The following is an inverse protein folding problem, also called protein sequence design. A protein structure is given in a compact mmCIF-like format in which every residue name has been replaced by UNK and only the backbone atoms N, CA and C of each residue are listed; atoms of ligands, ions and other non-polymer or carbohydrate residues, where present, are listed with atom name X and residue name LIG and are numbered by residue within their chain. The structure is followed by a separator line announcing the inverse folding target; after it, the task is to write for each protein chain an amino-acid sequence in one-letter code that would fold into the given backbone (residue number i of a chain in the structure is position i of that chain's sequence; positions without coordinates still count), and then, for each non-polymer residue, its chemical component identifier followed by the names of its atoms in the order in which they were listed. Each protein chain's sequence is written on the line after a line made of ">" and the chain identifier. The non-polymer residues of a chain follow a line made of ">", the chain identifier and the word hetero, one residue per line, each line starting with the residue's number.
data_IF_345681596209
#
_entry.id   IF_345681596209
#
_cell.length_a   1.000
_cell.length_b   1.000
_cell.length_c   1.000
_cell.angle_alpha   90.00
_cell.angle_beta   90.00
_cell.angle_gamma   90.00
#
_symmetry.space_group_name_H-M   'P 1'
#
loop_
_entity.id
_entity.type
_entity.pdbx_description
1 polymer ?
#
# COMPACT_ATOMS: atom_id res chain seq x y z
N UNK A 1 -14.81 3.43 -15.22
CA UNK A 1 -16.13 2.83 -15.46
C UNK A 1 -16.21 1.34 -14.95
N UNK A 2 -15.98 0.81 -14.08
CA UNK A 2 -15.42 -0.47 -13.75
C UNK A 2 -17.24 -0.98 -13.65
N UNK A 3 -17.52 -1.27 -14.54
CA UNK A 3 -19.34 -1.65 -15.06
C UNK A 3 -18.56 -3.20 -15.39
N UNK A 4 -18.43 -3.87 -14.78
CA UNK A 4 -18.90 -5.73 -14.97
C UNK A 4 -19.85 -6.42 -15.59
N UNK A 5 -19.99 -6.76 -16.77
CA UNK A 5 -20.52 -7.33 -17.46
C UNK A 5 -21.61 -8.58 -16.37
N UNK A 6 -22.38 -8.44 -16.62
CA UNK A 6 -23.78 -9.14 -15.77
C UNK A 6 -22.80 -10.90 -15.34
N UNK A 7 -22.33 -11.20 -14.05
CA UNK A 7 -22.34 -12.36 -13.73
C UNK A 7 -20.48 -12.85 -13.75
N UNK A 8 -19.63 -11.75 -13.67
CA UNK A 8 -18.56 -12.15 -13.23
C UNK A 8 -18.10 -12.51 -11.76
N UNK A 9 -17.62 -13.35 -11.73
CA UNK A 9 -16.82 -13.97 -9.91
C UNK A 9 -16.10 -12.93 -10.12
N UNK A 10 -15.94 -12.12 -8.49
CA UNK A 10 -14.53 -11.27 -8.25
C UNK A 10 -14.38 -12.06 -7.29
N UNK A 11 -12.20 -11.95 -7.70
CA UNK A 11 -11.69 -12.70 -6.77
C UNK A 11 -10.85 -10.97 -6.03
N UNK A 12 -10.86 -11.49 -4.78
CA UNK A 12 -9.25 -10.67 -4.20
C UNK A 12 -8.41 -11.41 -3.90
N UNK A 13 -6.94 -10.57 -4.61
CA UNK A 13 -6.24 -11.63 -4.59
C UNK A 13 -5.08 -10.65 -3.57
N UNK A 14 -4.27 -11.21 -2.83
CA UNK A 14 -2.85 -10.36 -2.09
C UNK A 14 -1.79 -10.53 -3.35
N UNK A 15 -0.92 -9.48 -3.62
CA UNK A 15 0.55 -9.98 -4.35
C UNK A 15 1.56 -10.19 -2.74
N UNK A 16 1.96 -10.95 -2.52
CA UNK A 16 2.83 -11.67 -1.78
C UNK A 16 4.47 -11.37 -2.37
N UNK A 17 5.09 -11.10 -1.43
CA UNK A 17 6.84 -10.79 -1.16
C UNK A 17 7.17 -12.35 -2.10
N UNK A 18 8.26 -11.85 -3.50
CA UNK A 18 9.06 -12.76 -4.21
C UNK A 18 9.56 -12.01 -5.40
N UNK A 19 10.41 -12.59 -5.94
CA UNK A 19 10.82 -11.89 -6.70
C UNK A 19 10.42 -11.65 -8.51
N UNK A 20 10.09 -10.12 -8.41
CA UNK A 20 9.86 -10.01 -9.78
C UNK A 20 9.87 -10.80 -11.04
N UNK A 21 9.06 -11.84 -11.45
CA UNK A 21 9.41 -12.28 -12.43
C UNK A 21 9.60 -11.37 -13.56
N UNK A 22 10.50 -11.09 -14.15
CA UNK A 22 10.88 -10.26 -14.96
C UNK A 22 10.47 -10.77 -16.22
N UNK A 23 9.14 -10.04 -17.25
CA UNK A 23 8.90 -10.27 -18.56
C UNK A 23 9.54 -8.96 -19.00
N UNK A 24 10.77 -9.25 -19.72
CA UNK A 24 11.33 -7.71 -20.38
C UNK A 24 11.09 -8.20 -21.67
N UNK A 25 9.51 -8.78 -22.26
CA UNK A 25 9.16 -9.00 -23.48
C UNK A 25 8.09 -7.80 -23.86
N UNK A 26 7.02 -7.01 -22.58
CA UNK A 26 5.90 -6.74 -23.13
C UNK A 26 5.89 -5.35 -22.73
N UNK A 27 6.52 -4.91 -21.67
CA UNK A 27 6.92 -3.21 -21.42
C UNK A 27 5.70 -2.52 -20.76
N UNK A 28 4.78 -3.39 -19.83
CA UNK A 28 4.04 -3.21 -19.30
C UNK A 28 4.15 -2.88 -17.72
N UNK A 29 3.77 -1.97 -16.68
CA UNK A 29 4.19 -1.57 -15.57
C UNK A 29 3.94 -2.84 -15.14
N UNK A 30 5.48 -3.67 -14.82
CA UNK A 30 6.12 -4.40 -13.56
C UNK A 30 6.18 -3.23 -12.46
N UNK A 31 5.38 -3.74 -11.11
CA UNK A 31 5.76 -2.71 -10.21
C UNK A 31 6.68 -3.66 -9.47
N UNK A 32 7.79 -2.87 -10.05
CA UNK A 32 9.13 -3.75 -9.69
C UNK A 32 9.33 -4.19 -7.95
N UNK A 33 9.50 -5.32 -7.90
CA UNK A 33 9.70 -5.75 -7.12
C UNK A 33 8.37 -6.63 -6.15
N UNK A 34 7.24 -6.68 -6.74
CA UNK A 34 5.94 -7.40 -5.90
C UNK A 34 5.77 -8.49 -7.61
N UNK A 35 5.37 -9.80 -7.30
CA UNK A 35 4.99 -10.79 -7.72
C UNK A 35 3.29 -10.71 -7.43
N UNK A 36 2.32 -10.63 -8.75
CA UNK A 36 1.08 -11.43 -8.24
C UNK A 36 1.07 -12.13 -9.07
N UNK A 37 -0.22 -13.57 -7.95
CA UNK A 37 -0.10 -14.96 -7.85
C UNK A 37 -1.71 -14.75 -8.56
N UNK A 38 -1.52 -15.39 -9.71
CA UNK A 38 -2.70 -15.89 -10.43
C UNK A 38 -3.73 -17.15 -9.49
N UNK A 39 -4.74 -17.07 -9.17
CA UNK A 39 -5.48 -18.26 -8.70
C UNK A 39 -5.35 -19.27 -9.97
N UNK A 40 -4.66 -20.21 -10.21
CA UNK A 40 -4.81 -21.31 -10.88
C UNK A 40 -6.51 -21.92 -11.59
N UNK A 41 -7.30 -21.36 -10.90
CA UNK A 41 -9.01 -21.54 -11.06
C UNK A 41 -9.33 -20.40 -11.99
N UNK A 42 -8.64 -19.39 -12.46
CA UNK A 42 -9.36 -18.05 -13.06
C UNK A 42 -9.78 -18.12 -14.58
N UNK A 43 -11.16 -18.11 -14.70
CA UNK A 43 -11.95 -17.95 -15.81
C UNK A 43 -11.95 -16.89 -16.54
N UNK A 44 -12.18 -17.03 -17.81
CA UNK A 44 -12.47 -15.44 -18.67
C UNK A 44 -13.59 -15.04 -18.04
N UNK A 45 -13.28 -13.47 -17.92
CA UNK A 45 -14.21 -12.71 -17.65
C UNK A 45 -14.21 -12.71 -16.09
N UNK A 46 -13.53 -13.16 -15.65
CA UNK A 46 -13.13 -12.92 -13.69
C UNK A 46 -12.69 -11.50 -13.50
N UNK A 47 -13.30 -11.17 -12.64
CA UNK A 47 -12.57 -9.88 -12.13
C UNK A 47 -12.09 -9.71 -10.70
N UNK A 48 -10.31 -9.28 -10.68
CA UNK A 48 -9.28 -9.87 -9.93
C UNK A 48 -9.50 -8.18 -9.24
N UNK A 49 -9.27 -8.41 -7.56
CA UNK A 49 -8.80 -7.28 -7.35
C UNK A 49 -7.68 -7.32 -6.19
N UNK A 50 -6.83 -6.56 -6.20
CA UNK A 50 -5.03 -6.67 -6.31
C UNK A 50 -4.99 -6.14 -5.41
N UNK A 51 -4.49 -6.92 -4.06
CA UNK A 51 -4.48 -6.32 -2.46
C UNK A 51 -2.59 -6.09 -2.23
N UNK A 52 -2.10 -4.81 -2.48
CA UNK A 52 -0.76 -4.56 -1.77
C UNK A 52 -0.61 -5.21 -0.49
N UNK A 53 0.00 -5.33 0.02
CA UNK A 53 0.76 -5.62 1.75
C UNK A 53 1.61 -4.19 1.67
N UNK A 54 2.31 -4.50 2.85
CA UNK A 54 2.71 -3.26 3.05
C UNK A 54 2.94 -2.83 4.66
N UNK A 55 3.34 -1.61 4.74
CA UNK A 55 2.94 -0.89 6.37
C UNK A 55 1.20 -0.80 6.67
N UNK A 56 0.97 -0.49 5.32
CA UNK A 56 -0.61 -0.70 5.39
C UNK A 56 -1.15 -1.40 4.51
N UNK A 57 -2.14 -2.19 4.03
CA UNK A 57 -3.05 -3.26 3.52
C UNK A 57 -3.65 -2.16 2.80
N UNK A 58 -3.55 -1.94 1.11
CA UNK A 58 -4.66 -1.73 0.25
C UNK A 58 -4.74 -2.04 -1.02
N UNK A 59 -6.11 -1.50 -1.42
CA UNK A 59 -6.23 -1.72 -2.98
C UNK A 59 -5.72 -1.27 -4.00
N UNK A 60 -4.81 -1.81 -4.63
CA UNK A 60 -3.93 -0.99 -6.04
C UNK A 60 -4.38 -1.25 -7.20
N UNK A 61 -5.25 -2.34 -7.72
CA UNK A 61 -5.68 -2.36 -8.79
C UNK A 61 -6.88 -3.30 -9.22
N UNK A 62 -7.91 -2.79 -10.31
CA UNK A 62 -8.56 -3.60 -10.38
C UNK A 62 -8.77 -4.41 -11.56
N UNK A 63 -8.82 -5.46 -12.10
CA UNK A 63 -8.81 -6.18 -13.48
C UNK A 63 -9.72 -7.02 -13.82
N UNK A 64 -9.79 -7.36 -15.22
CA UNK A 64 -10.84 -8.22 -15.75
C UNK A 64 -9.85 -9.20 -16.66
N UNK A 65 -10.06 -10.70 -16.41
CA UNK A 65 -9.17 -11.65 -16.85
C UNK A 65 -10.00 -11.98 -18.28
N UNK A 66 -8.59 -11.86 -19.25
CA UNK A 66 -9.24 -12.85 -20.57
C UNK A 66 -8.74 -14.09 -20.83
N UNK A 67 -9.00 -14.83 -21.19
CA UNK A 67 -8.66 -16.32 -21.28
C UNK A 67 -8.98 -16.56 -22.98
N UNK A 68 -8.05 -16.85 -23.70
CA UNK A 68 -7.73 -17.34 -25.24
C UNK A 68 -7.36 -18.24 -25.31
N UNK A 69 -8.17 -19.64 -26.11
CA UNK A 69 -7.42 -20.66 -26.62
C UNK A 69 -6.32 -20.82 -26.84
N UNK A 70 -5.26 -21.59 -26.26
CA UNK A 70 -3.63 -21.50 -26.62
C UNK A 70 -3.11 -20.21 -26.28
N UNK A 71 -3.22 -19.44 -26.06
CA UNK A 71 -2.85 -18.18 -25.12
C UNK A 71 -3.08 -18.38 -23.76
N UNK A 72 -1.26 -17.46 -23.09
CA UNK A 72 -1.27 -17.42 -22.22
C UNK A 72 -2.88 -16.51 -21.74
N UNK A 73 -3.25 -16.59 -20.22
CA UNK A 73 -4.07 -15.77 -19.54
C UNK A 73 -3.66 -14.21 -19.40
N UNK A 74 -4.03 -13.08 -19.73
CA UNK A 74 -3.71 -11.78 -19.25
C UNK A 74 -4.60 -11.15 -19.01
N UNK A 75 -4.79 -9.29 -18.24
CA UNK A 75 -5.83 -8.91 -18.08
C UNK A 75 -6.29 -7.61 -19.15
N UNK A 76 -7.38 -7.53 -19.48
CA UNK A 76 -7.42 -6.65 -20.48
C UNK A 76 -7.66 -5.85 -20.19
N UNK A 77 -8.56 -5.40 -18.97
CA UNK A 77 -8.73 -3.96 -18.20
C UNK A 77 -8.28 -3.78 -16.73
N UNK A 78 -7.21 -3.83 -16.68
CA UNK A 78 -6.60 -3.03 -15.89
C UNK A 78 -6.38 -1.87 -15.46
N UNK A 79 -7.05 -1.01 -14.02
CA UNK A 79 -6.90 0.28 -13.72
C UNK A 79 -6.61 0.35 -12.33
N UNK A 80 -5.12 0.68 -12.38
CA UNK A 80 -4.39 1.30 -11.79
C UNK A 80 -5.13 2.42 -10.77
N UNK A 81 -5.23 1.82 -9.60
CA UNK A 81 -5.57 3.03 -8.63
C UNK A 81 -4.78 4.33 -8.45
N UNK A 82 -4.32 5.20 -9.39
CA UNK A 82 -3.38 6.56 -8.79
C UNK A 82 -3.62 6.89 -7.09
N UNK A 83 -4.67 6.59 -6.51
CA UNK A 83 -4.84 6.32 -4.90
C UNK A 83 -5.43 5.26 -4.40
N UNK A 84 -3.87 4.21 -3.99
CA UNK A 84 -4.96 2.97 -3.35
C UNK A 84 -5.80 3.29 -2.41
N UNK A 85 -7.01 2.29 -2.51
CA UNK A 85 -8.21 2.45 -1.35
C UNK A 85 -7.39 1.34 -0.01
N UNK A 86 -6.94 2.35 0.59
CA UNK A 86 -6.05 2.11 2.19
C UNK A 86 -7.04 0.79 2.96
N UNK A 87 -7.09 -0.18 3.86
CA UNK A 87 -7.85 -0.85 4.37
C UNK A 87 -8.67 0.20 5.35
N UNK A 88 -8.20 0.95 5.95
CA UNK A 88 -8.61 1.81 6.39
C UNK A 88 -9.84 2.45 6.45
N UNK A 89 -9.86 3.26 5.04
CA UNK A 89 -10.26 3.82 4.97
C UNK A 89 -11.63 2.85 3.79
N UNK A 90 -11.11 1.59 3.50
CA UNK A 90 -12.14 0.88 3.50
C UNK A 90 -12.93 0.67 3.71
N UNK A 91 -12.38 0.23 5.54
CA UNK A 91 -13.45 -0.06 6.14
C UNK A 91 -14.07 1.22 7.03
N UNK A 92 -14.21 2.10 7.17
CA UNK A 92 -14.67 3.41 7.62
C UNK A 92 -15.71 3.82 6.63
N UNK A 93 -15.67 3.68 5.29
CA UNK A 93 -16.69 3.69 4.26
C UNK A 93 -17.83 2.86 3.75
N UNK A 94 -17.22 1.43 4.65
CA UNK A 94 -18.19 0.12 3.99
C UNK A 94 -18.38 -0.45 5.30
N UNK A 95 -17.74 -0.32 6.25
CA UNK A 95 -17.64 -1.19 7.52
C UNK A 95 -17.43 -2.54 7.57
N UNK A 96 -16.63 -2.76 6.48
CA UNK A 96 -16.12 -3.99 5.84
C UNK A 96 -14.53 -4.39 6.17
N UNK A 97 -13.72 -5.23 6.88
CA UNK A 97 -12.72 -5.62 6.60
C UNK A 97 -11.81 -5.76 4.93
N UNK A 98 -10.75 -5.69 4.60
CA UNK A 98 -10.61 -6.15 3.35
C UNK A 98 -10.03 -7.66 3.84
N UNK A 99 -10.34 -8.91 3.36
CA UNK A 99 -9.82 -9.82 3.16
C UNK A 99 -8.41 -10.09 3.79
N UNK A 100 -7.61 -11.36 4.83
CA UNK A 100 -5.96 -11.70 4.97
C UNK A 100 -5.65 -12.47 4.06
N UNK A 101 -6.61 -12.98 2.88
CA UNK A 101 -6.13 -13.91 2.47
C UNK A 101 -7.39 -13.81 1.10
N UNK A 102 -6.41 -14.56 -0.09
CA UNK A 102 -6.97 -14.28 -1.73
C UNK A 102 -8.49 -15.54 -1.30
N UNK A 103 -9.43 -14.55 -1.53
CA UNK A 103 -10.77 -15.29 -1.60
C UNK A 103 -11.92 -14.67 -2.88
N UNK A 104 -12.53 -15.47 -2.93
CA UNK A 104 -13.60 -15.07 -3.77
C UNK A 104 -14.85 -14.46 -3.10
N UNK A 105 -15.22 -13.59 -3.54
CA UNK A 105 -16.37 -12.58 -2.83
C UNK A 105 -17.51 -12.75 -3.52
N UNK A 106 -18.57 -13.42 -2.49
CA UNK A 106 -19.79 -13.97 -2.51
C UNK A 106 -20.84 -12.48 -2.77
N UNK A 107 -19.99 -11.37 -2.71
CA UNK A 107 -20.88 -9.97 -2.96
C UNK A 107 -19.76 -9.21 -3.88
N UNK A 108 -19.36 -9.52 -4.67
CA UNK A 108 -18.25 -8.81 -5.87
C UNK A 108 -18.62 -7.77 -6.27
N UNK A 109 -19.79 -7.89 -6.73
CA UNK A 109 -20.47 -6.35 -7.56
C UNK A 109 -20.75 -4.86 -6.71
N UNK A 110 -20.78 -5.58 -5.40
CA UNK A 110 -21.19 -4.44 -4.09
C UNK A 110 -19.67 -4.04 -3.92
N UNK A 111 -18.39 -4.99 -3.57
CA UNK A 111 -17.13 -4.73 -3.62
C UNK A 111 -16.50 -3.42 -4.76
N UNK A 112 -16.96 -4.07 -6.18
CA UNK A 112 -16.57 -3.22 -7.42
C UNK A 112 -17.35 -1.99 -6.67
N UNK A 113 -18.75 -1.62 -6.71
CA UNK A 113 -19.35 -0.50 -6.83
C UNK A 113 -19.04 0.38 -5.28
N UNK A 114 -18.20 -0.06 -4.00
CA UNK A 114 -17.53 0.48 -3.06
C UNK A 114 -15.99 0.82 -3.44
N UNK A 115 -15.37 0.25 -4.03
CA UNK A 115 -13.60 0.61 -4.96
C UNK A 115 -14.05 1.92 -6.02
N UNK A 116 -15.42 1.44 -6.65
CA UNK A 116 -15.23 3.07 -7.62
C UNK A 116 -15.61 3.99 -7.15
N UNK A 117 -16.27 3.67 -5.93
CA UNK A 117 -17.31 4.95 -4.74
C UNK A 117 -15.84 5.44 -4.48
N UNK A 118 -15.10 4.75 -3.85
CA UNK A 118 -13.96 5.90 -3.06
C UNK A 118 -12.52 6.02 -4.26
N UNK A 119 -12.48 5.65 -5.30
CA UNK A 119 -11.66 5.80 -6.53
C UNK A 119 -12.30 7.31 -6.66
N UNK A 120 -13.52 7.67 -6.12
CA UNK A 120 -14.25 9.05 -7.10
C UNK A 120 -14.33 9.88 -5.96
N UNK A 121 -14.78 9.63 -4.62
CA UNK A 121 -14.98 10.20 -3.45
C UNK A 121 -14.34 9.24 -2.09
N UNK A 122 -13.37 9.65 -1.67
CA UNK A 122 -12.81 9.28 -0.75
C UNK A 122 -13.69 9.35 0.57
N UNK A 123 -13.56 8.51 1.59
CA UNK A 123 -14.36 9.36 2.88
C UNK A 123 -13.58 10.02 3.64
N UNK A 124 -14.31 10.97 4.18
CA UNK A 124 -13.89 12.31 4.47
C UNK A 124 -13.19 11.85 5.76
N UNK A 125 -12.08 12.35 6.43
CA UNK A 125 -11.34 11.91 7.49
C UNK A 125 -11.62 13.42 8.73
N UNK A 126 -11.75 12.88 9.32
CA UNK A 126 -11.77 13.93 10.57
C UNK A 126 -10.74 14.92 10.39
N UNK A 127 -10.96 16.74 10.14
CA UNK A 127 -9.59 16.96 10.50
C UNK A 127 -9.12 17.46 12.44
N UNK A 128 -8.09 17.01 12.12
CA UNK A 128 -8.05 16.90 13.55
C UNK A 128 -6.74 17.72 14.24
N UNK A 129 -6.28 18.77 15.23
CA UNK A 129 -5.62 19.62 15.55
C UNK A 129 -4.18 18.60 15.11
N UNK A 130 -3.62 18.62 14.66
CA UNK A 130 -2.07 18.34 14.33
C UNK A 130 -0.95 19.27 15.51
N UNK A 131 -1.04 20.09 15.49
CA UNK A 131 -0.31 21.04 16.65
C UNK A 131 -0.13 20.29 18.08
N UNK A 132 -0.81 19.20 18.38
CA UNK A 132 -1.05 18.85 19.60
C UNK A 132 0.17 17.36 19.61
N UNK A 133 0.46 17.04 18.30
CA UNK A 133 1.33 15.95 18.38
C UNK A 133 3.14 16.93 18.17
N UNK A 134 2.88 18.33 18.65
CA UNK A 134 4.42 18.98 18.10
C UNK A 134 4.77 19.57 19.59
N UNK A 135 3.28 19.40 20.71
CA UNK A 135 3.78 20.30 21.61
C UNK A 135 3.08 19.26 22.85
N UNK A 136 4.15 18.29 23.48
CA UNK A 136 3.75 17.47 24.30
C UNK A 136 2.92 18.00 25.64
N UNK A 137 3.59 19.23 26.22
CA UNK A 137 2.91 20.11 27.23
C UNK A 137 1.41 21.03 26.80
N UNK A 138 0.81 20.60 26.25
CA UNK A 138 -0.38 21.31 25.66
C UNK A 138 -1.41 19.57 25.83
N UNK A 139 -0.93 18.97 25.36
CA UNK A 139 -1.38 17.59 25.37
C UNK A 139 -1.72 16.73 27.25
N UNK A 140 -0.66 16.94 28.06
CA UNK A 140 -0.52 17.02 29.35
C UNK A 140 -1.24 18.03 29.77
N UNK A 141 -1.71 19.22 29.63
CA UNK A 141 -2.57 20.43 30.52
C UNK A 141 -3.85 19.71 29.81
N UNK A 142 -4.74 19.16 28.32
CA UNK A 142 -5.73 18.49 28.50
C UNK A 142 -6.37 17.49 28.89
N UNK A 143 -5.24 16.56 29.41
CA UNK A 143 -5.12 15.40 29.97
C UNK A 143 -5.46 15.51 31.40
N UNK A 144 -4.77 16.72 31.93
CA UNK A 144 -5.23 16.71 33.41
C UNK A 144 -6.28 17.65 33.75
N UNK A 145 -7.13 18.57 32.42
CA UNK A 145 -7.78 19.31 32.70
C UNK A 145 -9.17 18.51 32.14
N UNK A 146 -9.23 17.16 31.49
CA UNK A 146 -10.59 16.44 30.90
C UNK A 146 -10.32 15.36 31.84
N UNK A 147 -10.70 15.39 33.26
CA UNK A 147 -10.40 14.49 34.66
C UNK A 147 -12.06 13.30 33.82
N UNK A 148 -12.73 13.26 32.78
CA UNK A 148 -13.21 12.05 32.56
C UNK A 148 -12.87 11.42 30.60
N UNK A 149 -11.70 11.00 31.40
CA UNK A 149 -10.89 9.84 30.18
C UNK A 149 -11.69 8.64 30.02
N UNK A 150 -12.78 9.25 29.80
CA UNK A 150 -13.88 7.47 29.85
C UNK A 150 -14.05 6.70 28.63
N UNK A 151 -13.17 7.19 27.48
CA UNK A 151 -13.03 6.44 26.59
C UNK A 151 -11.54 6.18 25.76
N UNK A 152 -10.34 6.40 27.13
CA UNK A 152 -9.03 6.09 26.71
C UNK A 152 -8.96 4.71 25.94
N UNK A 153 -9.54 3.84 26.12
CA UNK A 153 -9.44 2.42 25.46
C UNK A 153 -10.10 1.98 24.12
N UNK A 154 -10.52 3.25 23.47
CA UNK A 154 -10.96 3.02 21.86
C UNK A 154 -10.09 4.32 20.79
N UNK A 155 -10.13 3.37 20.00
CA UNK A 155 -10.01 4.62 19.03
C UNK A 155 -10.70 5.38 18.54
N UNK A 156 -10.63 6.45 18.42
CA UNK A 156 -11.25 7.76 17.81
C UNK A 156 -11.44 7.32 16.12
N UNK A 157 -10.50 6.93 15.72
CA UNK A 157 -10.95 6.96 14.40
C UNK A 157 -11.44 4.71 13.85
N UNK A 158 -11.18 4.28 14.72
CA UNK A 158 -11.88 2.82 14.57
C UNK A 158 -12.61 2.19 15.52
N UNK A 159 -13.00 2.95 16.51
CA UNK A 159 -13.65 2.51 17.73
C UNK A 159 -13.02 0.83 18.54
N UNK A 160 -12.00 0.29 17.64
CA UNK A 160 -11.41 -0.22 18.21
C UNK A 160 -10.61 -0.37 19.22
N UNK A 161 -10.09 -1.58 20.70
CA UNK A 161 -9.62 -1.15 21.61
C UNK A 161 -8.43 -0.76 21.43
N UNK A 162 -7.67 0.51 21.62
CA UNK A 162 -6.10 0.63 22.45
C UNK A 162 -5.16 0.10 23.39
N UNK A 163 -4.32 -0.72 22.52
CA UNK A 163 -2.59 -1.18 23.45
C UNK A 163 -2.13 0.01 24.18
N UNK A 164 -1.81 0.87 22.89
CA UNK A 164 -1.10 1.94 22.70
C UNK A 164 -2.31 2.99 22.16
N UNK A 165 -2.47 4.34 22.63
CA UNK A 165 -2.79 5.81 22.40
C UNK A 165 -1.92 6.66 21.73
N UNK A 166 -2.36 6.86 20.56
CA UNK A 166 -1.53 8.44 20.13
C UNK A 166 -2.48 9.77 20.39
N UNK A 167 -2.62 10.69 20.89
CA UNK A 167 -3.50 12.00 21.53
C UNK A 167 -3.68 12.87 20.21
N UNK A 168 -4.59 13.20 20.28
CA UNK A 168 -4.50 14.02 19.26
C UNK A 168 -5.97 15.24 19.72
N UNK A 169 -6.02 16.76 19.43
CA UNK A 169 -6.62 17.22 19.78
C UNK A 169 -7.98 17.93 18.35
N UNK A 170 -9.43 18.35 19.02
CA UNK A 170 -10.11 19.23 18.64
C UNK A 170 -10.90 20.04 19.47
N UNK A 171 -10.10 21.22 19.15
CA UNK A 171 -10.36 22.56 19.89
C UNK A 171 -9.01 22.22 21.71
N UNK A 172 -10.21 21.68 22.75
CA UNK A 172 -9.87 21.14 24.06
C UNK A 172 -10.37 19.93 24.10
N UNK A 173 -10.91 19.01 22.93
CA UNK A 173 -11.36 17.75 23.40
C UNK A 173 -10.52 16.76 22.66
N UNK A 174 -10.21 15.97 24.07
CA UNK A 174 -8.78 14.63 23.59
C UNK A 174 -9.60 13.46 23.17
N UNK A 175 -8.85 13.03 22.12
CA UNK A 175 -8.96 11.94 21.26
C UNK A 175 -7.66 11.34 21.21
N UNK A 176 -7.82 9.56 21.07
CA UNK A 176 -6.91 8.75 20.89
C UNK A 176 -7.00 8.14 20.06
N UNK A 177 -5.87 8.12 19.04
CA UNK A 177 -5.67 7.05 17.91
C UNK A 177 -5.08 6.13 17.77
N UNK A 178 -4.97 4.68 17.39
CA UNK A 178 -4.40 3.47 17.38
C UNK A 178 -3.93 3.92 16.19
N UNK A 179 -2.12 3.38 16.01
CA UNK A 179 -1.00 3.92 15.18
C UNK A 179 -1.37 3.72 13.80
N UNK A 180 -2.20 2.47 13.66
CA UNK A 180 -3.09 2.29 12.27
C UNK A 180 -3.79 3.86 11.82
N UNK A 181 -4.74 3.72 12.50
CA UNK A 181 -5.96 5.28 12.58
C UNK A 181 -4.67 6.79 12.42
N UNK A 182 -3.85 6.59 13.42
CA UNK A 182 -2.83 7.72 13.53
C UNK A 182 -2.04 8.02 12.54
N UNK A 183 -1.37 7.41 11.80
CA UNK A 183 -0.72 7.12 10.49
C UNK A 183 -1.61 8.20 9.19
N UNK A 184 -2.64 7.35 9.10
CA UNK A 184 -4.14 7.67 8.50
C UNK A 184 -4.36 9.06 8.46
N UNK A 185 -5.12 9.89 9.62
CA UNK A 185 -4.65 10.39 10.29
C UNK A 185 -3.72 12.06 8.65
N UNK A 186 -2.35 11.53 9.34
CA UNK A 186 -1.34 12.20 8.75
C UNK A 186 -1.08 11.91 7.17
N UNK A 187 -1.64 10.79 6.66
CA UNK A 187 -1.23 10.43 5.20
C UNK A 187 -2.71 9.66 5.10
N UNK A 188 -3.72 10.64 4.72
CA UNK A 188 -4.87 10.64 4.62
C UNK A 188 -5.40 10.03 2.74
N UNK A 189 -4.28 9.76 2.48
CA UNK A 189 -4.46 9.13 0.95
C UNK A 189 -3.44 8.01 1.05
N UNK A 190 -3.22 7.88 2.05
CA UNK A 190 -2.76 6.09 1.72
C UNK A 190 -1.44 6.52 1.23
N UNK A 191 -0.60 5.12 1.28
CA UNK A 191 0.82 4.89 0.56
C UNK A 191 0.76 5.14 -0.88
N UNK A 192 1.55 5.70 -1.64
CA UNK A 192 1.44 5.82 -3.14
C UNK A 192 2.11 4.01 -3.35
N UNK A 193 1.79 3.27 -4.80
CA UNK A 193 1.98 2.67 -5.02
C UNK A 193 3.53 1.72 -4.87
N UNK A 194 4.29 3.16 -5.19
CA UNK A 194 5.68 2.96 -4.70
C UNK A 194 5.95 2.98 -3.36
N UNK A 195 5.69 3.47 -2.68
CA UNK A 195 5.50 3.78 -1.17
C UNK A 195 5.04 1.60 -0.90
N UNK A 196 4.35 1.42 -1.07
CA UNK A 196 3.51 0.07 -0.84
C UNK A 196 5.01 -0.89 -1.31
N UNK A 197 5.10 -0.89 -2.36
CA UNK A 197 6.39 -1.57 -3.26
C UNK A 197 8.40 -1.65 -2.32
N UNK A 198 7.94 -0.41 -1.94
CA UNK A 198 9.20 -0.14 -1.36
C UNK A 198 8.90 -1.10 0.16
N UNK A 199 8.28 -0.78 0.46
CA UNK A 199 7.81 -1.77 2.05
C UNK A 199 8.74 -2.84 2.25
N UNK A 200 8.40 -3.75 0.99
CA UNK A 200 9.26 -4.71 0.74
C UNK A 200 10.82 -4.67 0.26
N UNK A 201 10.87 -3.74 -0.03
CA UNK A 201 12.56 -3.32 -0.43
C UNK A 201 13.97 -3.52 0.95
N UNK A 202 14.54 -3.94 0.79
CA UNK A 202 15.70 -3.95 1.63
C UNK A 202 16.14 -2.81 2.43
N UNK A 203 16.48 -3.21 3.99
CA UNK A 203 16.45 -1.92 4.84
C UNK A 203 17.78 -1.08 4.89
N UNK A 204 17.87 0.41 4.24
CA UNK A 204 19.12 0.54 4.35
C UNK A 204 19.80 -0.01 5.48
N UNK A 205 20.85 -0.30 5.92
CA UNK A 205 22.12 -0.85 6.85
C UNK A 205 22.52 0.22 7.44
N UNK A 206 22.48 1.74 7.11
CA UNK A 206 23.24 2.74 7.46
C UNK A 206 22.26 3.47 8.73
N UNK A 207 21.04 4.09 7.56
CA UNK A 207 19.68 4.92 8.31
C UNK A 207 18.55 4.27 8.66
N UNK A 208 18.54 2.76 8.27
CA UNK A 208 16.79 2.30 8.69
C UNK A 208 15.91 2.45 7.50
N UNK A 209 16.31 3.09 6.37
CA UNK A 209 14.90 3.45 5.70
C UNK A 209 14.63 2.33 4.49
N UNK A 210 13.37 1.91 3.95
CA UNK A 210 13.18 1.29 3.35
C UNK A 210 13.02 1.54 1.64
N UNK A 211 13.05 2.80 1.91
CA UNK A 211 13.17 3.69 0.46
C UNK A 211 14.64 3.42 -0.29
N UNK A 212 14.47 2.19 -1.10
CA UNK A 212 15.69 2.10 -1.20
C UNK A 212 15.55 1.42 -2.88
N UNK A 213 16.32 1.62 -3.61
CA UNK A 213 16.17 1.53 -5.12
C UNK A 213 17.75 0.78 -6.21
N UNK A 214 16.96 -0.37 -6.79
CA UNK A 214 18.32 -0.58 -7.79
C UNK A 214 18.71 0.02 -8.38
N UNK A 215 20.30 0.25 -8.22
CA UNK A 215 21.22 0.78 -9.10
C UNK A 215 21.63 0.20 -10.55
N UNK A 216 21.32 1.23 -11.38
CA UNK A 216 20.92 0.87 -12.74
C UNK A 216 22.21 0.79 -13.30
N UNK A 217 22.78 -0.44 -14.05
CA UNK A 217 24.38 -0.72 -14.00
C UNK A 217 24.66 -0.55 -15.59
N UNK A 218 25.17 -0.05 -16.50
CA UNK A 218 25.37 -0.88 -18.04
C UNK A 218 24.93 0.41 -18.86
N UNK A 219 24.42 0.23 -20.31
CA UNK A 219 23.60 1.17 -20.95
C UNK A 219 22.20 0.72 -20.83
N UNK A 220 21.58 1.70 -20.58
CA UNK A 220 20.14 1.69 -20.32
C UNK A 220 19.53 1.63 -21.97
N UNK A 221 18.55 1.12 -22.55
CA UNK A 221 17.80 1.29 -23.77
C UNK A 221 16.62 2.45 -23.55
N UNK A 222 17.19 3.14 -22.88
CA UNK A 222 16.48 5.19 -22.93
C UNK A 222 16.96 5.71 -22.27
N UNK A 223 16.32 7.16 -22.17
CA UNK A 223 16.54 7.93 -21.22
C UNK A 223 16.53 7.16 -19.59
N UNK A 224 17.20 7.50 -18.56
CA UNK A 224 17.41 7.06 -17.19
C UNK A 224 16.70 8.06 -16.55
N UNK A 225 14.78 8.10 -15.67
CA UNK A 225 14.37 8.54 -14.69
C UNK A 225 15.11 9.50 -13.74
N UNK A 226 14.39 10.92 -13.68
CA UNK A 226 15.50 11.23 -12.72
C UNK A 226 15.90 11.33 -11.31
N UNK A 227 15.82 10.15 -10.79
CA UNK A 227 15.17 9.31 -9.45
C UNK A 227 15.79 8.08 -9.18
N UNK A 228 16.38 7.56 -10.47
CA UNK A 228 17.44 6.33 -10.97
C UNK A 228 18.66 6.37 -10.49
N UNK A 229 19.29 6.10 -9.57
CA UNK A 229 21.16 5.94 -9.30
C UNK A 229 21.85 5.22 -10.32
N UNK A 230 22.39 5.66 -11.58
CA UNK A 230 23.38 4.71 -11.99
C UNK A 230 25.38 4.45 -11.99
N UNK A 231 25.16 3.42 -11.98
CA UNK A 231 26.40 2.70 -11.36
C UNK A 231 27.28 2.99 -11.86
N UNK A 232 26.89 3.07 -13.66
CA UNK A 232 28.21 3.19 -14.48
C UNK A 232 28.03 1.79 -15.45
N UNK A 233 28.93 2.04 -16.45
CA UNK A 233 29.12 0.49 -17.72
C UNK A 233 29.59 -0.46 -17.28
N UNK A 234 30.32 -0.70 -15.55
CA UNK A 234 31.10 -2.10 -15.26
C UNK A 234 30.12 -2.50 -14.54
N UNK A 235 29.38 -3.86 -14.99
CA UNK A 235 28.82 -4.68 -14.01
C UNK A 235 29.76 -5.05 -13.22
N UNK A 236 30.49 -5.01 -11.47
CA UNK A 236 31.14 -5.95 -10.82
C UNK A 236 30.08 -6.49 -9.92
N UNK A 237 30.42 -8.18 -9.89
CA UNK A 237 29.70 -8.83 -9.18
C UNK A 237 29.74 -8.47 -8.05
N UNK A 238 30.71 -7.95 -7.31
CA UNK A 238 30.77 -7.40 -5.72
C UNK A 238 30.32 -6.46 -5.50
N UNK A 239 29.93 -5.59 -6.31
CA UNK A 239 29.75 -4.07 -6.34
C UNK A 239 27.72 -4.06 -5.28
N UNK A 240 28.00 -2.66 -5.21
CA UNK A 240 26.55 -2.42 -4.71
C UNK A 240 24.99 -2.47 -5.66
N UNK A 241 24.47 -3.66 -5.47
CA UNK A 241 23.05 -3.26 -6.30
C UNK A 241 21.68 -2.83 -6.10
N UNK A 242 21.68 -1.89 -4.40
CA UNK A 242 20.87 -1.12 -3.94
C UNK A 242 21.27 0.01 -3.85
N UNK A 243 20.75 1.65 -3.86
CA UNK A 243 20.88 2.54 -3.34
C UNK A 243 19.74 3.59 -2.31
N UNK A 244 20.11 3.80 -1.21
CA UNK A 244 18.88 4.50 -0.36
C UNK A 244 18.76 5.63 -1.10
N UNK A 245 16.98 5.84 -1.01
CA UNK A 245 16.95 7.54 -1.64
C UNK A 245 16.95 8.47 -0.52
N UNK A 246 16.81 8.45 0.80
CA UNK A 246 16.38 8.92 2.20
C UNK A 246 17.95 9.57 2.36
N UNK A 247 19.12 8.50 2.21
CA UNK A 247 20.25 8.89 2.90
C UNK A 247 21.58 9.15 1.74
N UNK A 248 21.55 8.68 0.16
CA UNK A 248 22.21 8.50 -0.73
C UNK A 248 23.17 6.45 -0.40
N UNK A 249 22.99 6.29 0.93
CA UNK A 249 23.80 5.21 0.62
C UNK A 249 23.73 3.90 -0.11
N UNK A 250 25.05 3.21 -0.83
CA UNK A 250 24.85 1.95 -2.00
C UNK A 250 25.43 1.20 -0.82
N UNK A 251 24.48 -0.15 -1.51
CA UNK A 251 24.64 -1.32 -0.62
C UNK A 251 24.36 -2.47 -1.27
N UNK A 252 24.74 -3.91 -1.15
CA UNK A 252 24.39 -5.26 -1.50
C UNK A 252 22.99 -5.86 -0.67
N UNK A 253 21.57 -6.13 -1.44
CA UNK A 253 20.79 -7.17 -1.31
C UNK A 253 21.46 -8.09 -0.07
N UNK A 254 22.48 -8.75 -0.77
CA UNK A 254 22.85 -10.08 -0.06
C UNK A 254 23.43 -10.43 0.97
N UNK A 255 23.64 -8.70 1.37
CA UNK A 255 24.30 -8.84 2.93
C UNK A 255 23.47 -8.59 3.79
N UNK A 256 22.40 -8.46 3.52
CA UNK A 256 21.47 -8.43 4.85
C UNK A 256 20.91 -9.28 5.18
N UNK A 257 21.37 -10.14 6.45
CA UNK A 257 20.71 -11.62 6.87
C UNK A 257 19.51 -11.50 7.16
N UNK A 258 18.73 -12.16 7.28
CA UNK A 258 17.05 -11.95 8.08
C UNK A 258 17.28 -11.46 9.49
N UNK A 259 17.22 -11.62 9.69
CA UNK A 259 17.29 -11.32 11.47
C UNK A 259 15.83 -12.11 11.99
#
# INVERSE_FOLDING_TARGET
>A
MIRAMTTSRVLLTHASEGEPVLDLATGDLSFDGMAWHFPADLQDGDVVVHVARGRRTAVVSVATVVRRAGEPAYYAHEDLLSRPVVDTTFWRATARALPTRSVVLNDGERWLDDLERLRYLPAPWPVLDASACTDPARIQRAVLEDGDVADIGRCAGCRGRLSTGHPHLEGSVLFFLCDRCHDTVHHPFGPTVAGLAAHHAPVCPRCGSRDTVEILYGMPPGPVPDDVPIGGCVLDPSGPDLACRTCGHWFRSDRLEPA
#
